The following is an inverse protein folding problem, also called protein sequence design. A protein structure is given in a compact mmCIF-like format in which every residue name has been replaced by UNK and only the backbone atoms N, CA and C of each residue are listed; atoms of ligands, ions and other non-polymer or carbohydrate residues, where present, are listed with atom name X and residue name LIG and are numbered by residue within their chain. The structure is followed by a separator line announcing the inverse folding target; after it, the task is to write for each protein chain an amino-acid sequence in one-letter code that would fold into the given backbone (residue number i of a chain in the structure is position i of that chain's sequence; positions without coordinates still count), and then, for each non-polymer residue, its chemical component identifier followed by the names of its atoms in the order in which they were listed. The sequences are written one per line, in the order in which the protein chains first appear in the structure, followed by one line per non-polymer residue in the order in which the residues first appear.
data_IF_677401071472
#
_entry.id   IF_677401071472
#
_cell.length_a   1.000
_cell.length_b   1.000
_cell.length_c   1.000
_cell.angle_alpha   90.00
_cell.angle_beta   90.00
_cell.angle_gamma   90.00
#
_symmetry.space_group_name_H-M   'P 1'
#
loop_
_entity.id
_entity.type
_entity.pdbx_description
1 polymer ?
#
# COMPACT_ATOMS: atom_id res chain seq x y z
N UNK A 1 2.62 -22.20 -1.52
CA UNK A 1 2.41 -20.99 -0.87
C UNK A 1 3.81 -20.22 -0.78
N UNK A 2 4.05 -19.21 -1.69
CA UNK A 2 5.39 -18.60 -0.88
C UNK A 2 5.49 -17.66 -0.45
N UNK A 3 6.74 -16.94 -0.17
CA UNK A 3 6.79 -16.28 1.14
C UNK A 3 6.66 -14.80 0.86
N UNK A 4 7.32 -14.09 -0.03
CA UNK A 4 7.21 -12.59 -0.16
C UNK A 4 7.02 -12.29 -1.78
N UNK A 5 6.04 -11.54 -2.17
CA UNK A 5 5.79 -10.92 -3.37
C UNK A 5 6.97 -9.53 -3.11
N UNK A 6 7.67 -9.11 -4.04
CA UNK A 6 7.90 -7.45 -3.80
C UNK A 6 7.35 -6.67 -5.22
N UNK A 7 6.65 -5.41 -5.34
CA UNK A 7 6.37 -4.45 -6.38
C UNK A 7 6.82 -3.53 -6.39
N UNK A 8 8.29 -3.47 -7.13
CA UNK A 8 8.32 -2.15 -7.29
C UNK A 8 7.41 -1.09 -8.15
N UNK A 9 7.41 -0.40 -8.03
CA UNK A 9 6.15 0.25 -8.55
C UNK A 9 6.60 1.68 -9.59
N UNK A 10 6.39 1.34 -10.88
CA UNK A 10 6.99 2.89 -11.66
C UNK A 10 5.53 3.29 -12.67
N UNK A 11 6.05 4.63 -12.97
CA UNK A 11 5.50 5.89 -13.71
C UNK A 11 5.97 6.73 -14.69
N UNK A 12 5.72 6.25 -16.26
CA UNK A 12 7.10 6.92 -16.93
C UNK A 12 6.30 8.10 -17.59
N UNK A 13 6.24 9.07 -16.80
CA UNK A 13 5.98 10.57 -16.94
C UNK A 13 7.33 11.19 -17.56
N UNK A 14 8.61 10.13 -17.17
CA UNK A 14 10.06 10.45 -17.06
C UNK A 14 10.76 9.23 -17.56
N UNK A 15 12.03 9.14 -18.16
CA UNK A 15 13.08 7.88 -18.27
C UNK A 15 13.60 8.48 -16.93
N UNK A 16 13.42 7.20 -16.11
CA UNK A 16 14.25 7.09 -14.86
C UNK A 16 14.32 5.80 -14.56
N UNK A 17 14.93 5.15 -15.79
CA UNK A 17 15.79 3.80 -15.82
C UNK A 17 17.04 3.52 -14.76
N UNK A 18 17.96 4.71 -14.74
CA UNK A 18 19.04 4.12 -14.23
C UNK A 18 18.52 4.75 -12.94
N UNK A 19 17.56 5.19 -11.65
CA UNK A 19 16.97 5.43 -10.79
C UNK A 19 16.42 3.68 -10.10
N UNK A 20 15.67 3.55 -10.77
CA UNK A 20 14.97 2.37 -11.01
C UNK A 20 15.84 1.00 -10.99
N UNK A 21 17.27 1.17 -11.91
CA UNK A 21 18.13 -0.21 -11.94
C UNK A 21 18.68 -0.09 -9.86
N UNK A 22 18.97 1.69 -9.72
CA UNK A 22 19.89 1.33 -8.41
C UNK A 22 18.82 1.05 -7.09
N UNK A 23 17.17 1.05 -7.67
CA UNK A 23 16.40 1.02 -6.43
C UNK A 23 16.18 -0.49 -6.26
N UNK A 24 15.95 -1.66 -8.04
CA UNK A 24 16.10 -2.80 -7.46
C UNK A 24 17.44 -3.22 -7.24
N UNK A 25 18.22 -2.76 -7.72
CA UNK A 25 19.70 -2.99 -7.21
C UNK A 25 19.63 -3.73 -5.39
N UNK A 26 18.93 -2.77 -4.82
CA UNK A 26 19.31 -2.23 -3.24
C UNK A 26 18.16 -3.37 -2.56
N UNK A 27 17.06 -3.71 -3.76
CA UNK A 27 15.98 -4.75 -3.36
C UNK A 27 16.93 -6.16 -3.90
N UNK A 28 17.48 -6.22 -4.87
CA UNK A 28 17.99 -7.67 -4.79
C UNK A 28 19.39 -8.24 -4.06
N UNK A 29 20.25 -6.79 -3.81
CA UNK A 29 21.22 -7.12 -2.60
C UNK A 29 21.12 -7.15 -0.65
N UNK A 30 19.58 -7.06 -1.02
CA UNK A 30 19.06 -7.63 0.51
C UNK A 30 19.07 -8.61 0.96
N UNK A 31 19.03 -9.33 2.20
CA UNK A 31 18.44 -10.20 2.80
C UNK A 31 17.30 -10.57 2.40
N UNK A 32 16.49 -11.31 1.97
CA UNK A 32 15.37 -11.82 1.50
C UNK A 32 14.75 -13.11 2.33
N UNK A 33 13.52 -13.04 2.26
CA UNK A 33 12.63 -14.66 2.66
C UNK A 33 12.88 -15.49 1.77
N UNK A 34 13.34 -16.80 1.90
CA UNK A 34 13.27 -18.20 0.95
C UNK A 34 11.94 -18.01 0.19
N UNK A 35 12.15 -18.27 -1.34
CA UNK A 35 10.93 -17.79 -2.24
C UNK A 35 10.69 -16.54 -2.58
N UNK A 36 11.25 -15.76 -2.45
CA UNK A 36 10.98 -14.13 -2.73
C UNK A 36 10.90 -14.19 -4.17
N UNK A 37 9.65 -13.34 -4.56
CA UNK A 37 9.68 -12.82 -5.67
C UNK A 37 9.85 -11.47 -6.16
N UNK A 38 10.42 -10.57 -6.97
CA UNK A 38 9.93 -9.17 -6.98
C UNK A 38 9.41 -9.37 -8.57
N UNK A 39 8.68 -8.40 -8.90
CA UNK A 39 7.59 -7.05 -10.01
C UNK A 39 8.00 -6.28 -10.01
N UNK A 40 7.97 -5.55 -11.61
CA UNK A 40 7.84 -4.53 -11.65
C UNK A 40 6.46 -4.01 -12.03
N UNK A 41 5.68 -3.21 -11.85
CA UNK A 41 4.87 -2.52 -11.88
C UNK A 41 5.13 -1.45 -12.89
N UNK A 42 5.30 -1.83 -14.20
CA UNK A 42 5.65 -0.77 -15.27
C UNK A 42 4.25 0.00 -15.93
N UNK A 43 3.77 1.39 -15.13
CA UNK A 43 2.96 1.91 -15.40
C UNK A 43 2.96 3.02 -16.52
N UNK A 44 3.08 3.08 -18.00
CA UNK A 44 3.48 3.82 -18.99
C UNK A 44 4.94 4.45 -18.95
N UNK A 45 5.98 3.01 -18.54
CA UNK A 45 7.18 3.60 -19.27
C UNK A 45 7.36 3.29 -20.58
N UNK A 46 8.27 3.85 -21.20
CA UNK A 46 8.77 3.78 -22.77
C UNK A 46 9.39 2.50 -22.70
N UNK A 47 9.36 2.07 -24.34
CA UNK A 47 9.68 0.59 -24.50
C UNK A 47 11.16 0.79 -24.22
N UNK A 48 11.93 1.76 -24.58
CA UNK A 48 13.39 1.93 -24.32
C UNK A 48 13.76 1.67 -22.31
N UNK A 49 12.59 2.07 -22.00
CA UNK A 49 13.30 1.88 -19.81
C UNK A 49 13.03 0.65 -19.78
N UNK A 50 11.76 -0.42 -20.86
CA UNK A 50 11.22 -1.91 -20.48
C UNK A 50 12.20 -2.60 -20.55
N UNK A 51 12.45 -2.42 -21.83
CA UNK A 51 13.55 -3.62 -22.86
C UNK A 51 15.13 -3.26 -22.07
N UNK A 52 15.53 -2.33 -21.36
CA UNK A 52 16.77 -1.86 -20.84
C UNK A 52 16.51 -2.49 -19.22
N UNK A 53 15.43 -2.56 -18.69
CA UNK A 53 15.26 -3.30 -17.58
C UNK A 53 14.83 -4.83 -17.64
N UNK A 54 14.50 -5.11 -18.23
CA UNK A 54 14.80 -6.55 -18.65
C UNK A 54 15.80 -6.89 -19.71
N UNK A 55 16.69 -6.42 -20.12
CA UNK A 55 18.13 -6.84 -20.00
C UNK A 55 18.74 -7.06 -19.21
N UNK A 56 18.54 -6.03 -18.37
CA UNK A 56 19.66 -6.17 -16.62
C UNK A 56 19.21 -7.07 -15.82
N UNK A 57 18.06 -7.73 -15.90
CA UNK A 57 17.55 -8.64 -14.31
C UNK A 57 17.07 -9.65 -14.87
N UNK A 58 16.66 -9.93 -16.41
CA UNK A 58 16.21 -11.23 -17.02
C UNK A 58 15.04 -11.83 -16.31
N UNK A 59 15.55 -12.97 -16.17
CA UNK A 59 14.15 -13.96 -15.08
C UNK A 59 13.82 -13.77 -13.84
N UNK A 60 14.94 -12.38 -13.27
CA UNK A 60 15.26 -12.34 -11.80
C UNK A 60 13.84 -11.14 -11.46
N UNK A 61 13.37 -10.87 -12.79
CA UNK A 61 12.28 -9.23 -12.17
C UNK A 61 11.38 -9.67 -13.64
N UNK A 62 10.10 -10.17 -12.60
CA UNK A 62 8.51 -10.48 -13.42
C UNK A 62 8.40 -8.92 -14.37
N UNK A 63 7.51 -8.72 -14.91
CA UNK A 63 7.07 -7.25 -15.39
C UNK A 63 5.31 -7.39 -15.79
N UNK A 64 4.97 -6.72 -15.05
CA UNK A 64 3.73 -6.14 -15.40
C UNK A 64 3.65 -4.49 -16.09
N UNK A 65 3.13 -4.83 -17.54
CA UNK A 65 3.32 -3.82 -18.03
C UNK A 65 1.89 -3.24 -17.80
N UNK A 66 1.90 -1.89 -18.03
CA UNK A 66 0.24 -1.00 -18.02
C UNK A 66 1.10 0.55 -19.08
N UNK A 67 0.11 -0.21 -19.91
CA UNK A 67 0.22 1.23 -21.07
C UNK A 67 -1.00 2.30 -21.14
N UNK A 68 -1.86 2.43 -19.89
CA UNK A 68 -2.74 3.04 -19.79
C UNK A 68 -2.16 3.88 -18.03
N UNK A 69 -2.21 5.21 -18.01
CA UNK A 69 -2.36 5.43 -16.76
C UNK A 69 -3.45 5.38 -15.81
N UNK A 70 -2.81 4.28 -14.81
CA UNK A 70 -3.95 3.80 -13.69
C UNK A 70 -3.12 4.61 -12.96
N UNK A 71 -4.12 4.75 -11.32
CA UNK A 71 -3.76 5.01 -9.78
C UNK A 71 -2.58 4.16 -9.66
N UNK A 72 -1.65 4.03 -8.38
CA UNK A 72 -0.27 3.47 -7.71
C UNK A 72 -1.37 2.43 -7.53
N UNK A 73 -2.31 2.81 -6.53
CA UNK A 73 -2.95 1.13 -5.73
C UNK A 73 -3.66 0.59 -7.21
N UNK A 74 -4.06 0.48 -7.93
CA UNK A 74 -4.69 -0.22 -8.79
C UNK A 74 -3.41 -1.11 -10.20
N UNK A 75 -2.07 0.02 -10.26
CA UNK A 75 -1.05 -1.20 -10.75
C UNK A 75 -0.46 -1.84 -9.80
N UNK A 76 -0.44 -1.38 -8.52
CA UNK A 76 0.26 -2.48 -7.87
C UNK A 76 -0.42 -3.30 -7.61
N UNK A 77 -1.75 -3.69 -7.46
CA UNK A 77 -2.90 -4.97 -7.68
C UNK A 77 -3.27 -5.78 -9.04
N UNK A 78 -2.84 -5.35 -9.78
CA UNK A 78 -2.65 -5.63 -11.14
C UNK A 78 -1.60 -6.32 -11.24
N UNK A 79 -0.03 -5.56 -10.82
CA UNK A 79 1.00 -6.60 -10.94
C UNK A 79 0.84 -7.90 -9.81
N UNK A 80 0.63 -7.50 -8.59
CA UNK A 80 0.14 -8.58 -7.14
C UNK A 80 -0.59 -10.05 -8.32
N UNK A 81 -1.83 -9.22 -8.93
CA UNK A 81 -2.60 -10.50 -9.47
C UNK A 81 -1.89 -11.10 -10.62
N UNK A 82 -1.23 -10.32 -11.47
CA UNK A 82 -0.51 -11.21 -12.34
C UNK A 82 0.98 -11.90 -12.12
N UNK A 83 1.31 -11.92 -10.80
CA UNK A 83 2.35 -12.82 -10.01
C UNK A 83 1.50 -13.86 -9.76
N UNK A 84 0.38 -13.56 -8.65
CA UNK A 84 -0.55 -14.64 -8.13
C UNK A 84 -0.87 -15.55 -9.26
N UNK A 85 -1.51 -15.08 -10.55
CA UNK A 85 -1.78 -15.91 -11.54
C UNK A 85 -0.69 -17.42 -11.96
N UNK A 86 0.43 -16.58 -11.68
CA UNK A 86 2.02 -17.24 -12.70
C UNK A 86 2.47 -18.03 -11.60
N UNK A 87 2.58 -17.53 -10.28
CA UNK A 87 3.53 -18.33 -9.29
C UNK A 87 2.72 -18.64 -7.98
N UNK A 88 1.36 -18.50 -8.10
CA UNK A 88 0.31 -18.80 -6.94
C UNK A 88 0.60 -17.85 -5.77
N UNK A 89 -0.44 -17.77 -4.73
CA UNK A 89 -0.52 -16.94 -3.69
C UNK A 89 0.78 -16.65 -2.50
N UNK A 90 1.31 -15.65 -2.04
CA UNK A 90 2.15 -15.54 -1.19
C UNK A 90 1.81 -15.07 0.31
N UNK A 91 2.63 -15.48 1.30
CA UNK A 91 1.91 -14.90 2.31
C UNK A 91 1.89 -13.45 2.88
N UNK A 92 2.79 -12.75 1.82
CA UNK A 92 2.88 -11.46 2.16
C UNK A 92 3.30 -10.46 0.93
N UNK A 93 2.70 -9.53 0.60
CA UNK A 93 2.95 -8.57 -0.40
C UNK A 93 3.29 -6.97 -0.42
N UNK A 94 4.31 -6.96 -0.43
CA UNK A 94 5.64 -5.63 -0.42
C UNK A 94 5.16 -4.61 -1.54
N UNK A 95 4.64 -3.23 -1.34
CA UNK A 95 4.83 -2.34 -1.68
C UNK A 95 6.10 -1.57 -1.81
N UNK A 96 6.89 -1.55 -2.90
CA UNK A 96 7.82 -0.55 -3.19
C UNK A 96 7.56 0.99 -3.87
N UNK A 97 7.72 2.48 -3.38
CA UNK A 97 7.49 3.51 -4.17
C UNK A 97 8.70 3.60 -5.53
N UNK A 98 8.64 4.13 -6.41
CA UNK A 98 9.69 4.31 -7.55
C UNK A 98 10.92 4.92 -6.77
N UNK A 99 10.40 5.92 -5.94
CA UNK A 99 11.50 6.75 -4.57
C UNK A 99 12.27 6.15 -3.62
N UNK A 100 11.90 4.65 -3.48
CA UNK A 100 12.64 4.05 -2.34
C UNK A 100 13.50 3.02 -2.53
N UNK A 101 14.77 3.33 -1.69
CA UNK A 101 15.94 2.25 -2.23
C UNK A 101 15.97 1.38 -0.44
N UNK A 102 16.67 0.36 -0.24
CA UNK A 102 16.99 -0.25 0.77
C UNK A 102 18.83 -0.35 0.96
N UNK A 103 19.21 0.75 0.52
CA UNK A 103 21.15 0.75 0.80
C UNK A 103 20.97 1.00 1.66
N UNK A 104 21.70 0.38 2.51
CA UNK A 104 22.51 0.55 3.98
C UNK A 104 21.41 -0.05 4.96
N UNK A 105 20.22 -0.92 4.26
CA UNK A 105 19.52 -1.53 5.36
C UNK A 105 19.00 -2.79 4.58
N UNK A 106 19.87 -3.63 4.28
CA UNK A 106 19.99 -5.18 3.81
C UNK A 106 19.13 -5.75 4.26
N UNK A 107 18.97 -5.86 5.77
CA UNK A 107 18.42 -6.82 7.04
C UNK A 107 16.56 -6.32 6.53
N UNK A 108 16.41 -5.19 6.56
CA UNK A 108 15.32 -4.63 6.49
C UNK A 108 13.88 -5.36 6.26
N UNK A 109 13.98 -6.12 4.88
CA UNK A 109 12.94 -6.67 4.43
C UNK A 109 12.83 -8.13 5.58
N UNK A 110 14.04 -9.16 5.32
CA UNK A 110 13.62 -9.92 6.44
C UNK A 110 13.54 -9.65 7.59
N UNK A 111 13.66 -9.21 8.25
CA UNK A 111 13.08 -8.50 9.84
C UNK A 111 11.72 -8.21 9.76
N UNK A 112 10.62 -7.16 8.26
CA UNK A 112 9.83 -6.94 8.12
C UNK A 112 9.24 -8.44 8.43
N UNK A 113 9.72 -9.23 7.71
CA UNK A 113 8.80 -10.43 7.20
C UNK A 113 8.49 -11.31 8.29
N UNK A 114 9.75 -11.79 9.73
CA UNK A 114 9.56 -11.79 10.93
C UNK A 114 8.71 -11.23 11.64
N UNK A 115 8.33 -9.78 11.63
CA UNK A 115 7.33 -8.78 12.21
C UNK A 115 6.13 -9.64 11.97
N UNK A 116 5.83 -9.80 10.54
CA UNK A 116 4.86 -10.16 9.62
C UNK A 116 4.16 -11.55 10.17
N UNK A 117 5.18 -12.47 10.27
CA UNK A 117 5.13 -13.99 10.91
C UNK A 117 4.25 -14.24 12.10
N UNK A 118 4.45 -13.36 13.26
CA UNK A 118 3.73 -12.99 14.35
C UNK A 118 2.36 -13.33 14.00
N UNK A 119 1.22 -13.42 13.01
CA UNK A 119 0.52 -13.21 12.89
C UNK A 119 -0.38 -12.51 13.30
N UNK A 120 0.05 -11.22 14.08
CA UNK A 120 -0.78 -10.29 14.86
C UNK A 120 -0.80 -8.82 14.11
N UNK A 121 -0.36 -8.81 12.61
CA UNK A 121 -0.22 -7.93 11.98
C UNK A 121 -0.59 -7.72 10.49
N UNK A 122 -1.23 -6.88 10.01
CA UNK A 122 -2.02 -6.99 8.51
C UNK A 122 -1.35 -6.57 7.52
N UNK A 123 -0.66 -4.98 8.07
CA UNK A 123 -0.02 -3.91 7.32
C UNK A 123 1.35 -3.47 8.44
N UNK A 124 2.50 -3.75 7.55
CA UNK A 124 3.87 -2.86 7.98
C UNK A 124 4.22 -2.00 7.39
N UNK A 125 4.44 -0.45 7.89
CA UNK A 125 5.07 -0.07 6.75
C UNK A 125 6.87 0.08 7.38
N UNK A 126 7.50 0.30 6.52
CA UNK A 126 8.75 0.58 6.27
C UNK A 126 8.77 2.58 6.86
N UNK A 127 10.14 3.06 7.59
CA UNK A 127 10.27 4.07 8.01
C UNK A 127 11.26 4.94 6.95
N UNK A 128 10.27 6.22 6.47
CA UNK A 128 11.40 6.56 5.67
C UNK A 128 12.10 7.79 5.65
N UNK A 129 13.41 8.17 4.97
CA UNK A 129 14.13 9.57 5.90
C UNK A 129 13.57 10.44 5.36
N UNK A 130 12.62 10.59 5.00
CA UNK A 130 11.83 11.62 5.00
C UNK A 130 10.15 11.63 4.54
N UNK A 131 8.96 12.35 4.52
CA UNK A 131 7.76 12.10 4.17
C UNK A 131 7.03 11.04 4.58
N UNK A 132 7.12 10.62 5.76
CA UNK A 132 6.99 9.51 6.87
C UNK A 132 5.53 10.15 7.73
N UNK A 133 5.44 11.43 8.02
CA UNK A 133 4.24 11.80 8.43
C UNK A 133 3.82 11.07 9.95
N UNK A 134 4.94 10.73 10.76
CA UNK A 134 5.24 10.13 11.77
C UNK A 134 4.59 10.92 13.03
N UNK A 135 4.68 12.17 12.86
CA UNK A 135 3.54 12.68 14.26
C UNK A 135 2.29 12.39 14.13
N UNK A 136 1.56 11.96 12.92
CA UNK A 136 0.32 11.78 12.91
C UNK A 136 -0.24 10.88 13.61
N UNK A 137 0.76 9.42 13.79
CA UNK A 137 0.57 8.34 14.65
C UNK A 137 1.59 8.54 16.55
N UNK A 138 1.61 9.96 17.06
CA UNK A 138 2.60 10.22 18.16
C UNK A 138 4.33 10.15 18.09
N UNK A 139 4.98 9.49 17.06
CA UNK A 139 5.92 9.68 17.01
C UNK A 139 6.78 11.32 16.75
N UNK A 140 7.18 11.81 17.45
CA UNK A 140 8.24 12.63 17.18
C UNK A 140 9.73 12.72 16.99
N UNK A 141 10.93 13.46 16.28
CA UNK A 141 12.26 12.99 16.21
C UNK A 141 12.64 13.18 17.20
N UNK A 142 13.29 12.34 17.62
CA UNK A 142 14.17 11.50 16.31
C UNK A 142 13.75 10.31 16.07
N UNK A 143 13.72 9.12 14.63
CA UNK A 143 13.37 8.58 14.01
C UNK A 143 12.95 7.54 15.23
N UNK A 144 12.10 6.16 14.84
CA UNK A 144 11.73 5.22 15.76
C UNK A 144 12.91 4.36 15.51
N UNK A 145 13.17 4.08 17.41
CA UNK A 145 14.82 3.13 16.89
C UNK A 145 14.10 2.40 18.22
N UNK A 146 14.82 1.22 18.35
CA UNK A 146 14.57 -0.02 19.68
C UNK A 146 13.55 -0.82 19.57
N UNK A 147 12.72 -0.33 18.67
CA UNK A 147 11.05 -1.02 19.06
C UNK A 147 10.28 -0.88 17.79
N UNK A 148 9.51 -1.53 16.97
CA UNK A 148 8.02 -1.61 16.48
C UNK A 148 7.20 -0.42 17.41
N UNK A 149 6.22 0.10 16.55
CA UNK A 149 5.12 1.30 17.01
C UNK A 149 4.22 0.65 16.05
N UNK A 150 3.09 0.10 17.19
CA UNK A 150 1.88 -0.19 16.36
C UNK A 150 1.05 1.30 16.15
N UNK A 151 0.58 1.17 15.10
CA UNK A 151 -0.27 1.93 14.43
C UNK A 151 -1.37 2.21 15.18
N UNK A 152 -2.38 3.49 16.33
CA UNK A 152 -3.48 3.12 16.78
C UNK A 152 -4.48 3.30 15.71
N UNK A 153 -5.70 2.69 15.78
CA UNK A 153 -6.79 2.75 14.81
C UNK A 153 -7.11 4.25 14.67
N UNK A 154 -7.82 4.61 13.37
CA UNK A 154 -8.39 6.29 13.21
C UNK A 154 -6.82 7.00 12.63
N UNK A 155 -5.38 6.51 12.99
CA UNK A 155 -4.25 7.20 12.70
C UNK A 155 -3.80 6.63 11.85
N UNK A 156 -2.72 7.61 10.97
CA UNK A 156 -2.13 6.95 9.69
C UNK A 156 -0.73 7.93 9.44
N UNK A 157 0.18 7.10 8.55
CA UNK A 157 1.18 7.78 8.53
C UNK A 157 1.79 7.39 6.57
N UNK A 158 2.34 8.36 6.33
CA UNK A 158 2.41 7.80 4.89
C UNK A 158 3.13 7.01 4.09
N UNK A 159 2.65 6.37 3.40
CA UNK A 159 3.07 4.43 2.72
C UNK A 159 3.40 4.78 1.86
N UNK A 160 5.26 4.70 1.62
CA UNK A 160 6.26 4.53 0.54
C UNK A 160 6.83 3.23 0.41
N UNK A 161 6.49 2.72 1.41
CA UNK A 161 6.96 1.27 0.88
C UNK A 161 6.44 0.17 2.39
N UNK A 162 5.51 -0.81 2.48
CA UNK A 162 4.08 -1.42 3.23
C UNK A 162 3.94 -2.63 2.70
N UNK A 163 3.68 -3.55 3.68
CA UNK A 163 3.92 -5.10 3.48
C UNK A 163 2.76 -4.86 3.90
N UNK A 164 1.97 -6.01 2.85
CA UNK A 164 0.20 -6.79 3.29
C UNK A 164 0.37 -7.77 3.89
N UNK A 165 -0.57 -8.21 4.85
CA UNK A 165 -0.69 -9.78 4.70
C UNK A 165 -1.48 -10.16 3.41
N UNK A 166 -2.00 -11.51 3.30
CA UNK A 166 -2.90 -11.76 2.47
C UNK A 166 -4.07 -12.72 2.69
N UNK A 167 -4.24 -12.03 4.13
CA UNK A 167 -5.48 -12.01 4.91
C UNK A 167 -6.67 -11.02 4.13
N UNK A 168 -5.77 -9.96 4.02
CA UNK A 168 -6.66 -8.62 3.05
C UNK A 168 -6.73 -8.99 1.63
N UNK A 169 -5.51 -9.93 0.96
CA UNK A 169 -6.61 -10.32 -0.04
C UNK A 169 -7.81 -10.90 -0.26
N UNK A 170 -7.46 -12.06 0.60
CA UNK A 170 -8.17 -13.33 1.01
C UNK A 170 -9.91 -12.52 1.02
N UNK A 171 -9.69 -11.30 1.84
CA UNK A 171 -11.22 -10.69 2.51
C UNK A 171 -11.88 -9.87 1.23
N UNK A 172 -10.78 -9.55 0.55
CA UNK A 172 -11.22 -8.23 -0.12
C UNK A 172 -11.00 -8.38 -1.70
N UNK A 173 -10.38 -9.58 -2.03
CA UNK A 173 -9.58 -9.87 -3.45
C UNK A 173 -8.80 -9.36 -4.02
N UNK A 174 -8.73 -8.01 -3.73
CA UNK A 174 -7.08 -7.31 -3.67
C UNK A 174 -6.34 -6.99 -2.78
N UNK A 175 -5.34 -6.70 -2.59
CA UNK A 175 -4.72 -6.06 -1.46
C UNK A 175 -4.55 -4.84 -1.08
N UNK A 176 -4.16 -4.03 -2.02
CA UNK A 176 -4.90 -1.94 -1.88
C UNK A 176 -5.67 -1.83 -1.59
N UNK A 177 -6.33 -1.02 -1.28
CA UNK A 177 -8.20 -0.35 -1.44
C UNK A 177 -7.43 0.90 -2.37
N UNK A 178 -9.00 0.53 -3.76
CA UNK A 178 -8.02 0.61 -4.85
C UNK A 178 -9.27 2.31 -5.60
N UNK A 179 -10.03 2.44 -4.78
CA UNK A 179 -11.10 3.47 -5.10
C UNK A 179 -10.37 4.87 -5.35
N UNK A 180 -9.14 4.64 -4.76
CA UNK A 180 -8.89 6.23 -5.03
C UNK A 180 -7.55 6.85 -5.95
N UNK A 181 -7.92 7.75 -6.58
CA UNK A 181 -7.10 8.79 -7.52
C UNK A 181 -5.50 8.48 -6.46
N UNK A 182 -5.33 9.47 -5.86
CA UNK A 182 -3.97 9.56 -5.17
C UNK A 182 -4.09 9.71 -3.76
N UNK A 183 -4.12 10.68 -3.11
CA UNK A 183 -4.19 11.02 -1.48
C UNK A 183 -5.27 10.00 -0.91
N UNK A 184 -4.92 10.19 0.46
CA UNK A 184 -5.65 9.52 1.17
C UNK A 184 -6.30 8.11 1.59
N UNK A 185 -5.30 7.20 0.79
CA UNK A 185 -4.85 5.57 0.54
C UNK A 185 -4.76 5.37 2.01
N UNK A 186 -3.69 6.01 2.45
CA UNK A 186 -2.85 5.13 3.96
C UNK A 186 -3.75 5.41 4.99
N UNK A 187 -4.80 6.64 5.20
CA UNK A 187 -5.63 6.88 6.26
C UNK A 187 -6.92 5.56 6.48
N UNK A 188 -7.49 4.78 5.30
CA UNK A 188 -7.64 3.88 5.71
C UNK A 188 -7.38 2.49 6.00
N UNK A 189 -5.92 2.26 6.39
CA UNK A 189 -5.25 1.02 6.21
C UNK A 189 -5.05 0.41 7.89
N UNK A 190 -5.54 1.47 8.54
CA UNK A 190 -5.87 0.94 10.12
C UNK A 190 -7.25 0.28 9.98
N UNK A 191 -8.02 0.58 9.71
CA UNK A 191 -9.12 -0.27 9.02
C UNK A 191 -9.17 -0.83 8.25
N UNK A 192 -8.64 -1.66 7.16
CA UNK A 192 -8.35 -2.85 6.48
C UNK A 192 -7.78 -3.48 7.22
N UNK A 193 -6.57 -3.32 8.20
CA UNK A 193 -6.04 -4.38 8.99
C UNK A 193 -7.02 -5.14 10.16
N UNK A 194 -7.55 -3.83 10.65
CA UNK A 194 -8.73 -4.61 11.30
C UNK A 194 -9.64 -5.01 10.88
N UNK A 195 -10.51 -5.06 9.59
CA UNK A 195 -11.51 -5.67 8.84
C UNK A 195 -11.32 -7.49 8.89
N UNK A 196 -9.51 -7.64 8.39
CA UNK A 196 -9.36 -8.96 8.67
C UNK A 196 -8.65 -8.98 10.21
N UNK A 197 -9.26 -8.77 11.35
CA UNK A 197 -8.77 -9.22 12.43
C UNK A 197 -7.27 -8.86 13.07
N UNK A 198 -6.42 -8.28 12.25
CA UNK A 198 -4.79 -7.78 12.38
C UNK A 198 -4.75 -6.48 12.82
N UNK A 199 -3.71 -5.52 13.32
CA UNK A 199 -2.96 -4.52 13.47
C UNK A 199 -2.30 -3.93 12.14
N UNK A 200 -1.63 -2.51 12.86
CA UNK A 200 -0.68 -2.28 11.71
C UNK A 200 0.22 -1.64 12.37
N UNK A 201 1.68 -1.90 11.67
CA UNK A 201 2.74 -2.15 13.10
C UNK A 201 3.63 -0.83 12.25
N UNK A 202 4.56 0.14 12.20
CA UNK A 202 5.59 0.84 11.87
C UNK A 202 6.97 -0.12 12.62
N UNK A 203 7.95 -0.61 11.23
CA UNK A 203 9.57 -0.96 11.53
C UNK A 203 10.16 -0.22 12.33
N UNK A 204 10.88 -0.60 13.64
CA UNK A 204 11.61 0.28 14.12
C UNK A 204 13.12 -0.24 13.46
N UNK A 205 14.23 0.74 13.74
CA UNK A 205 15.56 0.69 13.50
C UNK A 205 15.82 0.89 12.27
N UNK A 206 14.93 0.82 10.87
CA UNK A 206 15.34 0.42 9.46
C UNK A 206 14.86 2.19 9.11
N UNK A 207 15.88 3.10 8.61
CA UNK A 207 15.07 4.19 8.08
C UNK A 207 15.65 4.01 6.29
N UNK A 208 14.70 4.03 5.46
CA UNK A 208 14.50 3.82 3.74
C UNK A 208 14.93 5.09 3.42
N UNK A 209 15.88 5.14 2.50
CA UNK A 209 15.99 6.21 1.56
C UNK A 209 14.82 6.56 0.36
N UNK A 210 13.91 7.91 0.62
CA UNK A 210 13.04 8.39 -0.56
C UNK A 210 13.32 9.53 -1.12
N UNK A 211 13.56 9.47 -1.93
CA UNK A 211 13.21 10.73 -2.96
C UNK A 211 12.36 10.69 -3.72
N UNK A 212 11.08 11.67 -2.79
CA UNK A 212 10.23 12.20 -3.76
C UNK A 212 9.60 12.52 -5.16
N UNK A 213 8.94 12.54 -5.52
CA UNK A 213 8.36 12.86 -6.63
C UNK A 213 9.72 12.48 -8.15
N UNK A 214 9.91 11.44 -7.96
CA UNK A 214 11.02 10.45 -9.08
C UNK A 214 9.76 10.32 -10.60
N UNK A 215 9.07 9.86 -9.72
CA UNK A 215 7.87 9.47 -11.36
C UNK A 215 6.97 10.90 -11.62
N UNK A 216 6.99 11.85 -10.62
CA UNK A 216 5.82 13.21 -10.45
C UNK A 216 4.69 12.57 -9.41
N UNK A 217 3.45 12.91 -9.79
CA UNK A 217 2.63 12.78 -9.49
C UNK A 217 1.62 11.24 -10.16
N UNK A 218 1.59 10.34 -9.64
CA UNK A 218 0.88 8.90 -9.89
C UNK A 218 -0.21 8.90 -10.50
N UNK A 219 -0.70 9.63 -10.87
CA UNK A 219 -1.77 9.85 -11.35
C UNK A 219 -2.41 10.57 -12.55
N UNK A 220 -2.78 9.81 -13.75
CA UNK A 220 -3.08 10.44 -15.26
C UNK A 220 -4.12 11.65 -14.59
N UNK A 221 -4.50 11.89 -13.65
CA UNK A 221 -6.44 12.48 -13.34
C UNK A 221 -5.74 13.75 -12.17
N UNK A 222 -6.70 14.82 -11.88
CA UNK A 222 -6.60 15.52 -11.14
C UNK A 222 -6.82 14.72 -9.37
N UNK A 223 -5.63 15.11 -8.83
CA UNK A 223 -5.81 14.64 -6.80
C UNK A 223 -7.11 15.05 -6.44
N UNK A 224 -7.88 16.47 -7.19
CA UNK A 224 -8.91 16.79 -6.43
C UNK A 224 -9.91 16.65 -6.64
N UNK A 225 -10.76 16.59 -5.83
CA UNK A 225 -12.55 15.90 -6.73
C UNK A 225 -12.95 16.81 -7.42
N UNK A 226 -13.62 16.47 -8.38
CA UNK A 226 -13.98 17.93 -9.25
C UNK A 226 -15.48 18.19 -8.84
N UNK A 227 -16.00 17.31 -8.09
CA UNK A 227 -17.21 18.05 -7.01
C UNK A 227 -16.78 18.85 -6.27
N UNK A 228 -16.35 19.19 -5.28
CA UNK A 228 -15.99 19.81 -4.05
C UNK A 228 -14.43 20.43 -4.40
N UNK A 229 -13.57 20.37 -5.41
CA UNK A 229 -12.25 20.75 -5.27
C UNK A 229 -10.91 20.44 -4.27
N UNK A 230 -11.59 19.62 -2.98
CA UNK A 230 -11.09 18.76 -1.88
C UNK A 230 -9.82 17.90 -2.60
N UNK A 231 -9.52 17.46 -1.54
CA UNK A 231 -7.97 16.10 -1.61
C UNK A 231 -8.85 14.88 -0.98
N UNK A 232 -9.43 15.01 0.17
CA UNK A 232 -9.83 13.58 0.63
C UNK A 232 -11.27 12.81 -0.07
N UNK A 233 -12.09 14.18 -1.01
CA UNK A 233 -13.20 12.75 -2.07
C UNK A 233 -12.53 13.25 -3.80
N UNK A 234 -11.74 12.24 -3.50
CA UNK A 234 -10.94 11.66 -4.43
C UNK A 234 -11.25 11.20 -5.21
N UNK A 235 -12.16 9.92 -5.71
CA UNK A 235 -12.69 8.49 -5.65
C UNK A 235 -13.06 8.18 -6.97
N UNK A 236 -12.26 7.26 -7.54
CA UNK A 236 -12.76 7.02 -8.77
C UNK A 236 -13.87 6.11 -9.23
N UNK A 237 -14.22 6.13 -10.16
CA UNK A 237 -15.57 5.01 -10.76
C UNK A 237 -17.31 5.91 -10.37
N UNK A 238 -17.06 7.00 -10.36
CA UNK A 238 -18.31 7.75 -10.02
C UNK A 238 -18.71 7.77 -8.46
N UNK A 239 -17.44 7.01 -7.56
CA UNK A 239 -17.62 7.09 -6.02
C UNK A 239 -17.51 8.29 -5.37
N UNK A 240 -18.33 8.62 -4.27
CA UNK A 240 -18.09 9.93 -3.56
C UNK A 240 -18.23 9.21 -2.17
N UNK A 241 -17.27 10.03 -1.52
CA UNK A 241 -16.61 9.74 -0.47
C UNK A 241 -17.45 10.41 0.99
N UNK A 242 -18.66 10.93 0.29
CA UNK A 242 -20.02 11.45 1.15
C UNK A 242 -20.72 10.46 1.80
N UNK A 243 -21.09 9.26 0.55
CA UNK A 243 -21.64 8.30 0.66
C UNK A 243 -21.49 7.54 2.30
N UNK A 244 -20.32 7.40 2.43
CA UNK A 244 -19.49 6.81 3.95
C UNK A 244 -19.77 7.49 4.74
N UNK A 245 -19.35 8.57 4.72
CA UNK A 245 -19.24 9.85 5.73
C UNK A 245 -20.68 9.90 6.42
N UNK A 246 -21.75 9.72 5.24
CA UNK A 246 -22.94 9.77 6.03
C UNK A 246 -23.37 8.67 6.13
N UNK A 247 -23.03 7.43 5.98
CA UNK A 247 -23.85 6.33 6.10
C UNK A 247 -23.50 5.62 7.75
N UNK A 248 -24.70 6.02 8.47
CA UNK A 248 -24.63 5.82 9.68
C UNK A 248 -24.61 4.01 10.30
N UNK A 249 -24.64 3.05 9.48
CA UNK A 249 -23.92 1.78 9.75
C UNK A 249 -22.11 1.83 9.61
N UNK A 250 -21.84 2.19 8.83
CA UNK A 250 -20.04 2.73 8.83
C UNK A 250 -19.87 3.41 9.87
N UNK A 251 -20.21 4.34 10.32
CA UNK A 251 -20.14 4.64 11.94
C UNK A 251 -20.65 3.90 12.72
N UNK A 252 -21.37 2.93 13.09
CA UNK A 252 -21.91 2.07 13.78
C UNK A 252 -20.81 0.95 14.29
N UNK A 253 -20.16 0.48 12.89
CA UNK A 253 -18.97 -0.71 13.03
C UNK A 253 -17.73 0.00 13.14
N UNK A 254 -17.48 1.51 13.04
CA UNK A 254 -16.37 2.03 13.97
C UNK A 254 -15.17 2.09 12.94
N UNK A 255 -16.33 2.54 11.42
CA UNK A 255 -15.49 2.63 10.54
C UNK A 255 -14.94 4.54 10.43
N UNK A 256 -13.35 4.70 10.10
CA UNK A 256 -13.31 6.22 10.02
C UNK A 256 -12.78 6.15 8.95
N UNK A 257 -12.21 7.88 8.64
CA UNK A 257 -11.89 8.03 7.17
C UNK A 257 -10.88 9.26 7.03
N UNK A 258 -9.79 9.48 6.76
CA UNK A 258 -9.23 10.89 7.12
C UNK A 258 -9.39 11.88 8.12
N UNK A 259 -9.04 10.77 9.50
CA UNK A 259 -9.19 11.56 10.59
C UNK A 259 -8.52 12.83 11.33
N UNK A 260 -7.27 12.48 10.73
CA UNK A 260 -6.16 13.95 10.68
C UNK A 260 -6.81 14.94 9.88
N UNK A 261 -7.80 15.11 8.79
CA UNK A 261 -8.17 16.39 8.92
C UNK A 261 -9.49 16.34 9.71
N UNK A 262 -9.96 15.26 10.04
CA UNK A 262 -11.49 15.84 11.01
C UNK A 262 -12.50 15.41 9.92
N UNK A 263 -12.41 14.14 9.25
CA UNK A 263 -13.43 14.26 7.84
C UNK A 263 -14.49 12.99 8.49
N UNK A 264 -14.17 11.98 9.29
CA UNK A 264 -15.33 11.07 9.32
C UNK A 264 -14.52 9.96 10.59
N UNK A 265 -14.51 10.31 12.18
CA UNK A 265 -13.78 10.07 13.25
C UNK A 265 -14.55 8.91 13.41
N UNK A 266 -13.88 7.68 13.58
CA UNK A 266 -14.55 6.19 14.47
C UNK A 266 -14.71 6.42 15.39
N UNK A 267 -15.74 5.86 15.79
CA UNK A 267 -16.41 5.58 17.53
C UNK A 267 -15.42 4.56 17.97
N UNK A 268 -14.72 5.14 19.12
CA UNK A 268 -13.88 4.31 19.64
C UNK A 268 -14.16 2.91 20.53
N UNK A 269 -15.89 2.99 20.46
CA UNK A 269 -16.47 2.34 21.47
C UNK A 269 -16.44 0.67 20.82
N UNK A 270 -16.50 1.13 19.37
CA UNK A 270 -16.70 0.18 18.32
C UNK A 270 -15.40 -0.63 18.29
N UNK A 271 -14.12 -0.68 19.33
CA UNK A 271 -12.99 -1.57 19.42
C UNK A 271 -13.16 -1.91 21.03
N UNK A 272 -12.19 -3.05 20.87
CA UNK A 272 -11.90 -3.58 22.30
C UNK A 272 -10.67 -2.76 22.72
N UNK A 273 -10.17 -3.23 23.99
CA UNK A 273 -8.65 -2.55 24.26
C UNK A 273 -7.28 -2.88 23.70
N UNK A 274 -7.66 -4.14 22.68
CA UNK A 274 -6.40 -4.28 21.91
C UNK A 274 -6.53 -3.54 20.60
N UNK A 275 -7.41 -2.55 19.70
CA UNK A 275 -7.59 -2.28 18.84
C UNK A 275 -8.11 -2.67 17.82
N UNK A 276 -8.79 -4.13 18.33
CA UNK A 276 -9.85 -5.09 17.07
C UNK A 276 -10.89 -4.41 17.75
N UNK A 277 -12.05 -4.56 16.29
CA UNK A 277 -13.43 -4.50 16.05
C UNK A 277 -14.15 -5.35 16.98
N UNK A 278 -14.70 -4.85 17.59
CA UNK A 278 -16.03 -5.72 18.31
C UNK A 278 -17.21 -6.37 16.93
N UNK A 279 -17.42 -5.20 16.18
CA UNK A 279 -17.87 -6.05 14.71
C UNK A 279 -17.33 -6.15 13.55
N UNK A 280 -16.41 -7.49 13.48
CA UNK A 280 -15.45 -7.17 12.40
C UNK A 280 -15.58 -7.64 11.28
N UNK A 281 -16.95 -8.26 11.20
CA UNK A 281 -18.08 -8.62 9.92
C UNK A 281 -18.53 -7.48 9.52
N UNK A 282 -18.87 -6.36 10.51
CA UNK A 282 -19.96 -5.21 9.91
C UNK A 282 -18.51 -4.28 9.41
N UNK A 283 -17.49 -3.94 9.96
CA UNK A 283 -16.20 -3.39 9.57
C UNK A 283 -15.97 -3.95 8.10
N UNK A 284 -15.60 -5.05 7.97
CA UNK A 284 -14.95 -5.81 6.70
C UNK A 284 -16.18 -6.00 5.55
N UNK A 285 -17.73 -5.99 5.77
CA UNK A 285 -18.07 -5.47 5.10
C UNK A 285 -18.42 -3.81 4.56
N UNK A 286 -17.69 -3.30 5.41
CA UNK A 286 -17.99 -1.50 4.64
C UNK A 286 -16.43 -1.01 4.13
N UNK A 287 -15.69 -1.90 4.39
CA UNK A 287 -14.17 -1.72 3.67
C UNK A 287 -14.42 -2.07 2.69
N UNK A 288 -14.59 -3.31 2.58
CA UNK A 288 -14.91 -4.13 1.29
C UNK A 288 -16.26 -2.60 0.07
N UNK A 289 -17.06 -2.82 0.77
CA UNK A 289 -18.26 -1.96 -0.26
C UNK A 289 -17.64 -0.38 -0.17
N UNK A 290 -16.90 0.07 0.75
CA UNK A 290 -16.05 1.12 0.39
C UNK A 290 -15.19 1.76 -0.55
N UNK A 291 -13.67 0.88 -0.14
CA UNK A 291 -12.73 1.15 0.23
C UNK A 291 -11.99 0.42 -1.08
N UNK A 292 -12.62 -0.79 -1.83
CA UNK A 292 -12.74 -1.96 -2.74
C UNK A 292 -13.30 -1.71 -4.23
N UNK A 293 -13.08 -1.88 -5.42
CA UNK A 293 -13.64 -1.73 -6.37
C UNK A 293 -14.15 -2.91 -6.53
N UNK A 294 -15.77 -3.14 -7.34
CA UNK A 294 -16.29 -3.96 -7.44
C UNK A 294 -15.93 -4.64 -9.08
N UNK A 295 -15.92 -5.75 -9.49
CA UNK A 295 -15.18 -6.41 -10.76
C UNK A 295 -15.85 -5.79 -11.85
N UNK A 296 -17.43 -5.20 -11.57
CA UNK A 296 -18.36 -4.12 -12.51
C UNK A 296 -17.53 -2.99 -12.96
N UNK A 297 -16.70 -2.04 -11.82
CA UNK A 297 -16.03 -1.06 -11.63
C UNK A 297 -15.13 -1.38 -12.30
N UNK A 298 -14.22 -2.40 -12.03
CA UNK A 298 -12.90 -2.48 -12.44
C UNK A 298 -12.39 -3.90 -12.50
N UNK A 299 -12.21 -4.72 -13.64
CA UNK A 299 -12.27 -5.97 -13.82
C UNK A 299 -10.67 -6.24 -14.64
N UNK A 300 -10.10 -6.49 -12.83
CA UNK A 300 -8.52 -6.78 -13.05
C UNK A 300 -8.42 -8.80 -13.57
N UNK A 301 -9.19 -8.92 -14.11
CA UNK A 301 -9.24 -10.41 -14.68
C UNK A 301 -9.21 -10.34 -16.30
N UNK A 302 -9.38 -8.89 -17.29
CA UNK A 302 -9.78 -8.74 -18.06
C UNK A 302 -8.41 -7.57 -19.00
N UNK A 303 -7.53 -7.27 -17.61
CA UNK A 303 -6.39 -6.34 -18.17
C UNK A 303 -5.08 -6.93 -17.81
#
# INVERSE_FOLDING_TARGET
MQDLLIVYNTFGLKNNVEHYKRCLNSIFNSELPPKTKVIISSCMNSKECRDELQREYGDKLMHSYVDEGLPVNITFNLAVDRAVRSEGEFKYYLYVDSGVDFDGNNEAILKATRVMDSGKYGILSFQASNDHALYNVGIHNPPLMGRNHEVPVGTACNGHSEMFSNDIRKRFGVVMPDVFVAFCTESTFSFIAAAVGKRWVILGDHLLNHRKGVDGASSSVPHSSPKFGNTWNNLMFGRDATQFVQDKEAHRVGLGYEECNNIMNHDPNAYDSNGLPLDQEGLASKVDQYFYLTSSEFDYSSK
#
